data_IF_733644100888
#
_entry.id   IF_733644100888
#
_cell.length_a   1.000
_cell.length_b   1.000
_cell.length_c   1.000
_cell.angle_alpha   90.00
_cell.angle_beta   90.00
_cell.angle_gamma   90.00
#
_symmetry.space_group_name_H-M   'P 1'
#
loop_
_entity.id
_entity.type
_entity.pdbx_description
1 polymer ?
#
# COMPACT_ATOMS: atom_id res chain seq x y z
N UNK A 1 -61.26 57.22 -17.71
CA UNK A 1 -60.80 56.28 -18.05
C UNK A 1 -58.81 56.61 -17.56
N UNK A 2 -58.52 55.12 -16.92
CA UNK A 2 -57.37 55.36 -16.20
C UNK A 2 -56.83 53.88 -16.77
N UNK A 3 -55.95 54.23 -17.71
CA UNK A 3 -54.78 53.07 -17.84
C UNK A 3 -53.52 53.38 -16.78
N UNK A 4 -53.92 51.90 -15.84
CA UNK A 4 -52.70 51.62 -14.84
C UNK A 4 -52.01 50.21 -15.98
N UNK A 5 -50.44 50.85 -17.06
CA UNK A 5 -49.63 50.29 -17.07
C UNK A 5 -48.96 49.23 -15.77
N UNK A 6 -49.19 48.01 -15.92
CA UNK A 6 -48.94 46.95 -15.00
C UNK A 6 -47.25 46.43 -16.02
N UNK A 7 -46.32 46.67 -14.85
CA UNK A 7 -45.18 46.06 -15.77
C UNK A 7 -45.31 44.62 -14.93
N UNK A 8 -44.75 44.12 -15.75
CA UNK A 8 -44.75 42.68 -16.11
C UNK A 8 -43.22 42.63 -15.75
N UNK A 9 -43.35 42.05 -13.74
CA UNK A 9 -42.02 41.33 -13.49
C UNK A 9 -41.75 40.59 -14.06
N UNK A 10 -40.61 40.43 -14.63
CA UNK A 10 -39.91 38.62 -15.19
C UNK A 10 -39.51 38.20 -14.42
N UNK A 11 -40.32 37.14 -13.76
CA UNK A 11 -39.62 36.20 -12.54
C UNK A 11 -38.39 35.88 -13.87
N UNK A 12 -37.61 36.10 -13.05
CA UNK A 12 -35.51 35.68 -13.41
C UNK A 12 -35.47 34.78 -12.11
N UNK A 13 -36.29 34.03 -11.43
CA UNK A 13 -36.36 33.11 -10.20
C UNK A 13 -36.43 31.57 -11.26
N UNK A 14 -35.13 31.12 -11.80
CA UNK A 14 -35.35 29.73 -12.16
C UNK A 14 -34.25 29.00 -13.06
N UNK A 15 -33.23 29.94 -12.97
CA UNK A 15 -32.12 29.00 -13.89
C UNK A 15 -31.03 28.54 -13.00
N UNK A 16 -31.43 27.38 -12.28
CA UNK A 16 -30.14 27.04 -11.48
C UNK A 16 -29.56 25.94 -13.15
N UNK A 17 -28.26 26.81 -13.31
CA UNK A 17 -27.64 26.07 -14.32
C UNK A 17 -27.00 24.48 -13.97
N UNK A 18 -27.90 23.42 -15.27
CA UNK A 18 -27.60 22.33 -15.19
C UNK A 18 -26.11 22.23 -15.95
N UNK A 19 -24.61 22.02 -14.81
CA UNK A 19 -24.17 21.05 -14.91
C UNK A 19 -23.29 21.66 -13.54
N UNK A 20 -22.43 20.40 -13.66
CA UNK A 20 -20.78 20.39 -12.54
C UNK A 20 -21.23 20.25 -11.49
N UNK A 21 -22.31 19.74 -10.68
CA UNK A 21 -22.43 18.78 -9.13
C UNK A 21 -21.98 17.47 -9.95
N UNK A 22 -23.04 16.78 -10.23
CA UNK A 22 -23.22 15.39 -10.27
C UNK A 22 -21.94 15.37 -11.32
N UNK A 23 -21.26 15.70 -11.81
CA UNK A 23 -19.50 14.71 -12.60
C UNK A 23 -18.54 14.85 -11.58
N UNK A 24 -18.87 15.82 -10.69
CA UNK A 24 -17.61 16.11 -10.14
C UNK A 24 -17.56 15.08 -8.47
N UNK A 25 -18.91 14.53 -8.35
CA UNK A 25 -19.38 13.67 -7.31
C UNK A 25 -18.69 12.43 -7.33
N UNK A 26 -19.28 11.73 -9.04
CA UNK A 26 -18.54 10.62 -9.27
C UNK A 26 -17.29 10.35 -9.64
N UNK A 27 -17.14 11.52 -9.97
CA UNK A 27 -15.33 11.64 -10.45
C UNK A 27 -13.94 11.14 -8.85
N UNK A 28 -14.21 12.35 -7.85
CA UNK A 28 -13.61 11.60 -6.54
C UNK A 28 -13.71 10.16 -5.99
N UNK A 29 -15.13 9.71 -6.18
CA UNK A 29 -15.37 8.67 -6.03
C UNK A 29 -14.43 7.20 -6.72
N UNK A 30 -14.71 7.05 -8.10
CA UNK A 30 -14.05 6.74 -8.87
C UNK A 30 -12.59 6.45 -8.93
N UNK A 31 -11.75 8.13 -8.35
CA UNK A 31 -10.27 8.95 -8.15
C UNK A 31 -9.65 8.01 -6.82
N UNK A 32 -11.01 8.29 -6.27
CA UNK A 32 -10.66 7.80 -4.52
C UNK A 32 -10.07 5.61 -4.57
N UNK A 33 -11.68 4.94 -5.48
CA UNK A 33 -11.18 3.84 -5.73
C UNK A 33 -9.91 3.35 -6.59
N UNK A 34 -9.80 3.78 -7.53
CA UNK A 34 -8.58 3.66 -8.61
C UNK A 34 -6.93 3.49 -7.86
N UNK A 35 -7.47 4.74 -7.18
CA UNK A 35 -6.20 5.09 -5.92
C UNK A 35 -6.06 4.19 -5.40
N UNK A 36 -6.87 3.83 -4.62
CA UNK A 36 -6.62 2.82 -3.63
C UNK A 36 -6.27 1.36 -3.74
N UNK A 37 -6.95 0.69 -5.12
CA UNK A 37 -6.63 -0.40 -5.41
C UNK A 37 -5.26 -0.69 -6.07
N UNK A 38 -5.00 0.84 -6.56
CA UNK A 38 -3.11 0.99 -7.47
C UNK A 38 -1.96 1.19 -6.33
N UNK A 39 -2.88 1.42 -5.37
CA UNK A 39 -1.53 1.47 -3.99
C UNK A 39 -1.38 0.30 -3.48
N UNK A 40 -2.21 0.10 -3.18
CA UNK A 40 -2.19 -2.00 -3.05
C UNK A 40 -1.52 -2.96 -3.72
N UNK A 41 -1.65 -2.45 -5.24
CA UNK A 41 -1.06 -3.33 -5.91
C UNK A 41 0.64 -2.70 -6.00
N UNK A 42 0.72 -1.62 -5.85
CA UNK A 42 1.99 -0.66 -5.66
C UNK A 42 3.05 -1.16 -4.64
N UNK A 43 1.81 -1.25 -3.37
CA UNK A 43 2.98 -2.09 -1.93
C UNK A 43 3.00 -3.44 -2.61
N UNK A 44 2.37 -4.07 -3.00
CA UNK A 44 2.90 -5.83 -3.42
C UNK A 44 3.60 -5.94 -3.84
N UNK A 45 3.62 -5.40 -5.12
CA UNK A 45 4.93 -5.14 -6.00
C UNK A 45 6.40 -4.95 -5.31
N UNK A 46 5.87 -3.90 -4.51
CA UNK A 46 7.48 -3.81 -3.79
C UNK A 46 7.88 -4.75 -3.02
N UNK A 47 6.80 -5.64 -2.57
CA UNK A 47 7.04 -6.60 -1.41
C UNK A 47 8.14 -7.34 -2.27
N UNK A 48 7.12 -7.97 -3.25
CA UNK A 48 7.58 -8.90 -3.78
C UNK A 48 8.89 -8.23 -4.96
N UNK A 49 8.98 -7.54 -4.99
CA UNK A 49 10.60 -6.79 -5.56
C UNK A 49 11.46 -7.24 -4.47
N UNK A 50 11.11 -6.69 -3.31
CA UNK A 50 11.80 -7.14 -2.14
C UNK A 50 11.77 -8.62 -1.68
N UNK A 51 11.11 -9.00 -1.45
CA UNK A 51 11.80 -10.64 -1.55
C UNK A 51 12.30 -11.43 -2.47
N UNK A 52 12.19 -10.68 -3.85
CA UNK A 52 13.40 -11.22 -5.08
C UNK A 52 14.57 -10.61 -4.30
N UNK A 53 15.27 -9.35 -3.77
CA UNK A 53 16.03 -8.78 -3.83
C UNK A 53 16.81 -9.74 -2.44
N UNK A 54 15.89 -10.61 -1.82
CA UNK A 54 16.63 -11.03 -0.39
C UNK A 54 17.20 -12.60 -0.57
N UNK A 55 16.21 -13.02 -1.67
CA UNK A 55 16.45 -14.45 -1.76
C UNK A 55 17.60 -14.84 -2.62
N UNK A 56 17.94 -13.98 -3.60
CA UNK A 56 19.38 -13.92 -4.10
C UNK A 56 19.05 -14.81 -5.51
N UNK A 57 17.69 -15.07 -5.73
CA UNK A 57 17.41 -15.57 -7.58
C UNK A 57 18.03 -15.07 -8.93
N UNK A 58 18.00 -13.36 -8.22
CA UNK A 58 19.13 -12.57 -9.26
C UNK A 58 20.26 -12.45 -8.41
N UNK A 59 21.13 -13.46 -9.00
CA UNK A 59 22.61 -13.02 -7.95
C UNK A 59 23.43 -12.53 -8.81
N UNK A 60 23.08 -11.84 -9.81
CA UNK A 60 24.28 -10.85 -10.51
C UNK A 60 24.49 -9.85 -9.73
N UNK A 61 25.73 -9.44 -9.65
CA UNK A 61 26.03 -8.31 -8.39
C UNK A 61 25.81 -7.48 -9.57
N UNK A 62 25.90 -7.17 -11.03
CA UNK A 62 25.44 -6.08 -11.59
C UNK A 62 23.86 -5.73 -11.51
N UNK A 63 22.74 -6.70 -11.24
CA UNK A 63 21.54 -6.22 -11.43
C UNK A 63 21.25 -5.64 -9.69
N UNK A 64 22.35 -5.53 -9.11
CA UNK A 64 21.26 -5.03 -7.50
C UNK A 64 20.91 -3.38 -7.27
N UNK A 65 21.97 -3.11 -7.84
CA UNK A 65 21.67 -1.44 -7.66
C UNK A 65 19.85 -0.81 -8.51
N UNK A 66 19.79 -0.99 -9.57
CA UNK A 66 18.93 -0.83 -10.24
C UNK A 66 17.20 -1.75 -9.50
N UNK A 67 17.75 -2.94 -8.91
CA UNK A 67 16.20 -3.50 -8.08
C UNK A 67 16.14 -2.72 -6.77
N UNK A 68 16.92 -2.49 -6.35
CA UNK A 68 16.77 -1.73 -5.52
C UNK A 68 16.22 -0.34 -5.63
N UNK A 69 16.36 0.51 -6.75
CA UNK A 69 15.88 2.00 -7.24
C UNK A 69 14.76 1.80 -7.47
N UNK A 70 14.24 0.65 -7.97
CA UNK A 70 12.59 0.01 -8.46
C UNK A 70 11.69 0.22 -7.24
N UNK A 71 12.73 -0.55 -6.01
CA UNK A 71 11.62 -1.33 -4.80
C UNK A 71 11.58 0.12 -4.28
N UNK A 72 12.37 1.04 -4.02
CA UNK A 72 12.41 2.35 -3.69
C UNK A 72 11.25 3.32 -4.34
N UNK A 73 11.18 3.28 -5.69
CA UNK A 73 10.30 3.85 -6.41
C UNK A 73 8.78 3.39 -6.38
N UNK A 74 8.61 2.11 -6.21
CA UNK A 74 7.10 1.30 -6.09
C UNK A 74 7.23 1.79 -4.44
N UNK A 75 7.65 1.84 -3.32
CA UNK A 75 6.97 2.13 -2.42
C UNK A 75 7.06 3.78 -2.26
N UNK A 76 7.86 4.62 -3.32
CA UNK A 76 7.44 5.98 -3.11
C UNK A 76 6.30 6.46 -3.92
N UNK A 77 5.74 5.52 -5.34
CA UNK A 77 4.60 5.66 -5.69
C UNK A 77 3.65 5.34 -4.92
N UNK A 78 3.63 4.30 -3.78
CA UNK A 78 2.51 3.75 -2.93
C UNK A 78 2.29 4.87 -2.48
N UNK A 79 2.91 5.92 -1.44
CA UNK A 79 2.52 7.13 -1.05
C UNK A 79 1.97 8.16 -1.63
N UNK A 80 2.36 8.01 -2.81
CA UNK A 80 1.70 9.19 -3.66
C UNK A 80 0.12 8.34 -3.95
N UNK A 81 -0.10 7.06 -4.42
CA UNK A 81 -1.19 6.82 -4.53
C UNK A 81 -1.95 6.63 -3.27
N UNK A 82 -1.47 6.26 -2.35
CA UNK A 82 -2.35 6.72 -0.91
C UNK A 82 -2.82 8.25 -0.84
N UNK A 83 -1.75 8.89 -1.17
CA UNK A 83 -2.28 10.46 -1.44
C UNK A 83 -3.21 11.22 -1.85
N UNK A 84 -3.11 10.70 -2.85
CA UNK A 84 -4.38 10.67 -3.98
C UNK A 84 -5.76 10.06 -3.44
N UNK A 85 -5.23 8.69 -2.68
CA UNK A 85 -6.77 8.12 -2.34
C UNK A 85 -7.53 9.17 -1.06
N UNK A 86 -6.34 9.44 0.03
CA UNK A 86 -6.92 10.23 1.14
C UNK A 86 -7.37 11.72 0.31
N UNK A 87 -6.69 12.37 -0.53
CA UNK A 87 -7.39 13.69 -1.02
C UNK A 87 -8.84 13.52 -1.78
N UNK A 88 -8.99 12.00 -2.55
CA UNK A 88 -10.21 11.85 -3.47
C UNK A 88 -11.08 11.53 -2.40
N UNK A 89 -10.83 10.92 -1.19
CA UNK A 89 -12.17 10.47 0.06
C UNK A 89 -12.07 11.57 0.80
N UNK A 90 -11.64 12.87 0.62
CA UNK A 90 -11.99 14.51 1.66
C UNK A 90 -12.58 15.10 0.57
N UNK A 91 -12.12 14.96 -0.52
CA UNK A 91 -13.61 15.94 -1.61
C UNK A 91 -14.78 14.54 -1.84
N UNK A 92 -15.04 13.65 -1.73
CA UNK A 92 -16.05 12.69 -1.58
C UNK A 92 -17.65 13.11 -0.81
N UNK A 93 -18.17 13.68 -1.70
CA UNK A 93 -19.55 14.05 -1.45
C UNK A 93 -20.27 13.22 -0.84
N UNK A 94 -20.15 11.50 -1.07
CA UNK A 94 -20.97 10.77 -0.68
C UNK A 94 -20.97 10.09 0.69
N UNK A 95 -19.51 9.99 1.12
CA UNK A 95 -19.12 9.89 2.17
C UNK A 95 -18.51 10.75 2.89
N UNK A 96 -19.07 11.91 3.44
CA UNK A 96 -17.82 13.21 4.16
C UNK A 96 -17.10 12.87 5.38
N UNK A 97 -15.83 12.54 5.09
CA UNK A 97 -14.70 12.23 5.94
C UNK A 97 -13.85 13.30 6.18
N UNK A 98 -14.28 13.46 7.53
CA UNK A 98 -12.95 14.22 8.14
C UNK A 98 -12.05 13.70 8.34
N UNK A 99 -11.08 14.61 8.64
CA UNK A 99 -9.42 14.47 9.46
C UNK A 99 -9.32 13.54 10.82
N UNK A 100 -10.20 13.13 11.24
CA UNK A 100 -10.87 12.16 12.47
C UNK A 100 -10.83 11.42 11.96
N UNK A 101 -11.67 10.50 10.99
CA UNK A 101 -11.99 9.42 10.50
C UNK A 101 -10.49 8.80 9.60
N UNK A 102 -9.93 9.44 8.90
CA UNK A 102 -8.83 9.11 7.62
C UNK A 102 -7.87 9.29 8.78
N UNK A 103 -7.42 9.49 10.00
CA UNK A 103 -6.50 9.18 11.29
C UNK A 103 -5.85 8.26 12.09
N UNK A 104 -7.96 8.09 12.74
CA UNK A 104 -8.32 7.68 13.61
C UNK A 104 -9.04 6.25 13.34
N UNK A 105 -8.49 4.90 14.08
CA UNK A 105 -9.07 3.59 13.73
C UNK A 105 -10.78 4.08 14.86
N UNK A 106 -11.33 3.38 13.75
CA UNK A 106 -12.81 3.45 14.68
C UNK A 106 -14.21 4.76 14.19
N UNK A 107 -13.11 5.50 14.20
CA UNK A 107 -14.10 7.05 14.00
C UNK A 107 -15.03 7.70 12.90
N UNK A 108 -15.14 6.12 11.83
CA UNK A 108 -15.85 6.51 11.00
C UNK A 108 -17.56 5.84 11.23
N UNK A 109 -18.09 6.84 11.00
CA UNK A 109 -19.73 5.68 10.87
C UNK A 109 -19.91 5.15 9.93
N UNK A 110 -19.48 5.34 8.71
CA UNK A 110 -19.41 4.26 7.50
C UNK A 110 -18.34 3.21 7.87
N UNK A 111 -19.03 1.84 7.95
CA UNK A 111 -18.24 0.95 7.79
C UNK A 111 -16.70 1.25 8.97
N UNK A 112 -16.68 1.25 10.16
CA UNK A 112 -16.15 1.52 10.89
C UNK A 112 -14.84 0.83 10.77
N UNK A 113 -15.10 -0.74 10.61
CA UNK A 113 -14.19 -1.84 10.92
C UNK A 113 -13.24 -2.07 9.65
N UNK A 114 -13.79 -1.52 8.78
CA UNK A 114 -13.57 -1.57 7.31
C UNK A 114 -12.23 -0.36 7.22
N UNK A 115 -12.53 0.95 7.39
CA UNK A 115 -11.90 1.88 7.85
C UNK A 115 -10.60 2.26 8.49
N UNK A 116 -11.13 1.32 9.65
CA UNK A 116 -9.87 1.23 10.68
C UNK A 116 -8.92 0.46 10.23
N UNK A 117 -8.86 -1.11 9.41
CA UNK A 117 -7.80 -1.64 8.34
C UNK A 117 -7.18 -0.47 7.70
N UNK A 118 -8.14 0.26 7.39
CA UNK A 118 -7.28 1.40 5.83
C UNK A 118 -5.98 2.47 6.97
N UNK A 119 -6.96 2.77 7.85
CA UNK A 119 -6.15 3.24 8.79
C UNK A 119 -4.53 3.00 9.66
N UNK A 120 -4.96 2.06 9.89
CA UNK A 120 -3.59 1.12 10.51
C UNK A 120 -2.23 0.65 9.47
N UNK A 121 -3.29 0.39 7.86
CA UNK A 121 -2.29 0.33 7.02
C UNK A 121 -1.81 1.51 6.85
N UNK A 122 -2.17 2.72 6.58
CA UNK A 122 -1.57 4.35 6.30
C UNK A 122 -0.21 4.58 7.45
N UNK A 123 -0.77 4.17 8.38
CA UNK A 123 0.31 4.63 9.71
C UNK A 123 1.67 3.94 9.85
N UNK A 124 1.00 1.83 9.23
CA UNK A 124 2.56 1.18 8.91
C UNK A 124 2.94 1.81 7.56
N UNK A 125 2.58 2.11 6.74
CA UNK A 125 2.78 2.64 5.31
C UNK A 125 4.14 3.83 5.78
N UNK A 126 3.97 4.65 6.73
CA UNK A 126 3.95 5.95 6.93
C UNK A 126 5.48 5.46 7.97
N UNK A 127 5.02 4.46 8.90
CA UNK A 127 6.37 4.18 9.82
C UNK A 127 7.43 3.53 8.67
N UNK A 128 7.23 2.60 7.99
CA UNK A 128 8.10 1.98 7.43
C UNK A 128 8.68 2.67 6.10
N UNK A 129 8.34 4.12 5.88
CA UNK A 129 8.71 4.78 4.64
C UNK A 129 9.79 5.51 5.77
N UNK A 130 9.42 6.06 6.57
CA UNK A 130 9.81 7.29 7.60
C UNK A 130 11.31 6.53 8.14
N UNK A 131 11.24 5.29 8.14
CA UNK A 131 12.21 4.48 9.26
C UNK A 131 13.05 4.26 7.78
N UNK A 132 12.44 4.04 6.84
CA UNK A 132 13.61 3.90 5.90
C UNK A 132 14.48 4.56 5.10
N UNK A 133 13.91 6.28 4.74
CA UNK A 133 14.44 7.37 4.62
C UNK A 133 15.93 7.50 5.78
N UNK A 134 15.27 7.49 7.09
CA UNK A 134 15.86 7.14 8.39
C UNK A 134 17.07 6.72 8.35
N UNK A 135 17.06 5.26 7.61
CA UNK A 135 17.82 4.21 8.20
C UNK A 135 18.83 4.76 8.24
N UNK A 136 20.01 5.58 7.18
CA UNK A 136 21.21 5.75 7.30
C UNK A 136 21.88 6.68 8.19
N UNK A 137 20.87 7.35 8.93
CA UNK A 137 21.52 8.90 9.70
C UNK A 137 20.69 8.09 11.22
N UNK A 138 19.65 7.83 11.21
CA UNK A 138 19.59 7.78 12.77
C UNK A 138 18.62 6.57 13.30
N UNK A 139 18.43 5.92 12.85
CA UNK A 139 17.78 3.84 12.59
C UNK A 139 19.03 3.11 13.07
N UNK A 140 18.47 2.19 14.01
CA UNK A 140 19.75 0.87 14.53
C UNK A 140 19.09 0.02 12.94
N UNK A 141 20.21 -0.76 13.01
CA UNK A 141 19.69 -2.19 12.00
C UNK A 141 18.38 -2.90 12.29
N UNK A 142 18.72 -3.04 14.09
CA UNK A 142 17.32 -3.54 14.51
C UNK A 142 15.94 -3.35 14.31
N UNK A 143 16.00 -2.08 14.43
CA UNK A 143 14.66 -1.39 14.99
C UNK A 143 14.26 -0.96 12.89
N UNK A 144 15.54 -0.76 11.95
CA UNK A 144 14.50 -0.87 10.87
C UNK A 144 14.19 -1.98 10.09
N UNK A 145 15.03 -3.60 10.25
CA UNK A 145 14.25 -4.33 10.02
C UNK A 145 13.13 -4.80 10.49
N UNK A 146 12.71 -4.88 12.16
CA UNK A 146 11.62 -4.69 12.57
C UNK A 146 10.58 -4.29 11.68
N UNK A 147 10.83 -2.71 12.27
CA UNK A 147 9.36 -1.76 11.43
C UNK A 147 9.58 -2.50 9.86
N UNK A 148 10.59 -2.42 8.83
CA UNK A 148 10.67 -2.99 7.43
C UNK A 148 9.33 -4.29 7.58
N UNK A 149 9.85 -5.13 8.51
CA UNK A 149 9.29 -6.17 8.39
C UNK A 149 7.71 -6.30 9.08
N UNK A 150 7.10 -4.99 9.17
CA UNK A 150 5.70 -4.75 9.50
C UNK A 150 5.26 -4.70 8.17
N UNK A 151 5.88 -4.50 6.76
CA UNK A 151 5.32 -4.53 5.90
C UNK A 151 4.38 -5.33 5.21
N UNK A 152 4.30 -6.91 5.81
CA UNK A 152 3.30 -7.79 5.47
C UNK A 152 2.13 -7.55 6.73
N UNK A 153 2.43 -6.97 7.50
CA UNK A 153 1.25 -6.48 7.60
C UNK A 153 0.48 -5.32 7.66
N UNK A 154 1.05 -4.54 6.97
CA UNK A 154 0.52 -3.38 6.31
C UNK A 154 -0.12 -4.18 5.04
N UNK A 155 0.49 -4.84 4.12
CA UNK A 155 -0.67 -5.48 3.07
C UNK A 155 -1.48 -6.55 3.53
N UNK A 156 -1.41 -7.47 4.90
CA UNK A 156 -2.74 -8.14 5.08
C UNK A 156 -4.13 -6.76 5.48
N UNK A 157 -3.63 -6.01 5.99
CA UNK A 157 -4.22 -4.98 6.55
C UNK A 157 -4.90 -3.90 5.83
N UNK A 158 -4.21 -3.62 4.20
CA UNK A 158 -4.92 -3.14 3.22
C UNK A 158 -5.39 -3.75 2.15
N UNK A 159 -5.57 -5.40 2.42
CA UNK A 159 -6.35 -6.26 1.75
C UNK A 159 -7.70 -6.52 2.68
N UNK A 160 -7.42 -6.90 4.02
CA UNK A 160 -8.64 -6.40 4.54
C UNK A 160 -9.42 -5.12 4.06
N UNK A 161 -8.92 -4.37 4.50
CA UNK A 161 -9.71 -2.94 4.41
C UNK A 161 -9.99 -3.00 2.31
N UNK A 162 -9.46 -3.74 1.76
CA UNK A 162 -9.49 -3.29 0.30
C UNK A 162 -10.99 -4.67 -0.04
N UNK A 163 -11.34 -5.54 0.68
CA UNK A 163 -12.38 -6.73 0.73
C UNK A 163 -13.31 -5.88 1.43
N UNK A 164 -13.30 -5.45 2.46
CA UNK A 164 -14.44 -5.03 3.61
C UNK A 164 -14.87 -3.62 3.14
N UNK A 165 -14.43 -2.57 2.24
CA UNK A 165 -14.59 -1.12 1.28
C UNK A 165 -15.18 -1.57 0.51
N UNK A 166 -14.62 -2.22 -0.14
CA UNK A 166 -14.88 -2.20 -1.56
C UNK A 166 -16.03 -3.22 -2.05
N UNK A 167 -17.11 -2.66 -3.27
CA UNK A 167 -18.38 -3.42 -3.49
C UNK A 167 -17.73 -3.97 -5.15
N UNK A 168 -16.61 -3.93 -5.66
CA UNK A 168 -16.01 -4.51 -6.74
C UNK A 168 -14.68 -5.52 -6.74
N UNK A 169 -14.57 -6.24 -5.56
CA UNK A 169 -13.76 -7.26 -5.03
C UNK A 169 -14.24 -8.57 -6.18
N UNK A 170 -15.28 -8.52 -6.50
CA UNK A 170 -15.74 -10.15 -6.81
C UNK A 170 -15.73 -9.63 -8.24
N UNK A 171 -15.36 -8.80 -8.83
CA UNK A 171 -15.45 -8.22 -10.48
C UNK A 171 -14.39 -9.06 -10.89
N UNK A 172 -13.61 -9.78 -11.67
CA UNK A 172 -12.50 -10.56 -12.26
C UNK A 172 -11.15 -9.31 -12.31
N UNK A 173 -11.71 -8.22 -12.64
CA UNK A 173 -10.86 -7.52 -13.20
C UNK A 173 -9.91 -6.60 -11.69
N UNK A 174 -10.45 -7.09 -10.66
CA UNK A 174 -9.75 -6.23 -9.05
C UNK A 174 -10.03 -7.60 -8.40
N UNK A 175 -10.44 -8.89 -8.08
CA UNK A 175 -9.90 -10.38 -7.91
C UNK A 175 -9.16 -10.90 -8.07
N UNK A 176 -8.80 -10.84 -9.64
CA UNK A 176 -7.71 -11.66 -10.31
C UNK A 176 -6.35 -10.88 -9.62
N UNK A 177 -5.99 -9.76 -9.96
CA UNK A 177 -4.73 -9.34 -9.70
C UNK A 177 -4.33 -9.59 -8.06
N UNK A 178 -5.52 -9.21 -7.07
CA UNK A 178 -5.46 -9.42 -5.49
C UNK A 178 -5.06 -10.81 -5.61
N UNK A 179 -5.95 -11.92 -6.19
CA UNK A 179 -5.57 -13.56 -5.57
C UNK A 179 -3.83 -13.11 -6.41
N UNK A 180 -3.78 -13.44 -7.28
CA UNK A 180 -2.54 -13.46 -8.17
C UNK A 180 -1.37 -12.77 -6.98
N UNK A 181 -1.49 -11.46 -7.03
CA UNK A 181 -0.49 -10.95 -5.69
C UNK A 181 -0.55 -11.25 -4.14
N UNK A 182 -1.82 -11.81 -3.68
CA UNK A 182 -1.60 -12.23 -2.64
C UNK A 182 -1.14 -13.75 -2.58
N UNK A 183 -1.47 -14.40 -3.17
CA UNK A 183 -0.50 -15.79 -3.72
C UNK A 183 1.09 -15.25 -3.82
N UNK A 184 1.25 -14.61 -4.71
CA UNK A 184 2.48 -14.67 -5.02
C UNK A 184 3.63 -14.20 -3.74
N UNK A 185 2.88 -13.31 -2.83
CA UNK A 185 3.38 -12.68 -1.75
C UNK A 185 3.86 -13.90 -0.52
N UNK A 186 2.57 -14.73 -0.52
CA UNK A 186 2.51 -15.90 0.44
C UNK A 186 3.01 -16.85 0.21
N UNK A 187 3.26 -17.41 -1.18
CA UNK A 187 4.08 -18.07 -1.69
C UNK A 187 5.70 -17.77 -1.63
N UNK A 188 6.40 -16.37 -1.90
CA UNK A 188 7.68 -15.94 -2.11
C UNK A 188 7.87 -16.35 -0.35
N UNK A 189 7.38 -15.70 0.05
CA UNK A 189 7.25 -15.65 1.82
C UNK A 189 7.69 -16.73 2.13
N UNK A 190 7.00 -18.19 2.38
CA UNK A 190 6.89 -19.58 2.56
C UNK A 190 8.08 -19.99 2.28
N UNK A 191 8.63 -19.70 0.84
CA UNK A 191 9.16 -19.87 0.19
C UNK A 191 10.91 -19.79 1.02
N UNK A 192 10.82 -18.49 0.88
CA UNK A 192 11.92 -17.86 2.22
C UNK A 192 12.51 -18.29 3.53
N UNK A 193 11.18 -18.86 4.03
CA UNK A 193 11.03 -19.28 5.87
C UNK A 193 11.85 -20.41 5.56
N UNK A 194 11.22 -21.36 4.32
CA UNK A 194 11.87 -22.64 4.24
C UNK A 194 13.38 -22.98 3.36
N UNK A 195 13.54 -22.04 2.32
CA UNK A 195 14.54 -22.17 1.96
C UNK A 195 16.10 -22.16 3.16
N UNK A 196 17.19 -23.60 2.66
CA UNK A 196 17.96 -23.38 3.57
C UNK A 196 18.84 -22.81 3.27
N UNK A 197 19.47 -21.79 4.55
CA UNK A 197 20.75 -21.34 4.51
C UNK A 197 21.10 -21.82 3.73
N UNK A 198 22.20 -21.20 2.58
CA UNK A 198 23.17 -22.00 2.07
C UNK A 198 24.63 -21.94 3.11
N UNK A 199 24.92 -23.31 3.55
CA UNK A 199 26.32 -23.31 4.30
C UNK A 199 27.35 -22.96 3.55
N UNK A 200 27.84 -21.68 4.45
CA UNK A 200 29.33 -21.10 3.91
C UNK A 200 30.17 -22.32 3.85
N UNK A 201 30.92 -21.93 2.45
CA UNK A 201 31.52 -23.00 2.27
C UNK A 201 33.30 -22.57 2.90
N UNK A 202 33.30 -21.31 3.67
CA UNK A 202 34.18 -21.29 4.76
C UNK A 202 34.00 -22.11 5.68
N UNK A 203 32.70 -21.93 6.91
CA UNK A 203 32.31 -22.72 7.80
C UNK A 203 32.27 -24.11 7.77
N UNK A 204 31.67 -24.57 6.62
CA UNK A 204 32.22 -26.36 6.05
C UNK A 204 33.56 -26.98 6.18
N UNK A 205 34.44 -25.80 5.27
CA UNK A 205 36.16 -26.29 5.26
C UNK A 205 36.11 -26.22 6.69
N UNK A 206 36.17 -24.84 7.70
CA UNK A 206 36.14 -24.81 9.05
C UNK A 206 35.75 -25.51 9.80
N UNK A 207 34.91 -26.58 10.04
CA UNK A 207 34.34 -27.55 10.79
C UNK A 207 35.04 -29.28 10.12
N UNK A 208 35.08 -29.01 8.66
CA UNK A 208 36.27 -30.07 8.03
C UNK A 208 37.74 -30.03 9.03
N UNK A 209 38.57 -29.22 8.98
CA UNK A 209 39.47 -28.88 9.71
C UNK A 209 39.98 -29.14 10.87
N UNK A 210 38.73 -28.91 12.02
CA UNK A 210 38.58 -29.38 13.02
C UNK A 210 38.33 -30.80 13.19
N UNK A 211 37.73 -31.76 12.22
CA UNK A 211 37.53 -33.13 12.35
C UNK A 211 38.66 -33.97 12.33
N UNK A 212 39.92 -32.96 11.00
CA UNK A 212 40.72 -33.66 10.52
C UNK A 212 42.07 -33.68 11.48
N UNK A 213 41.63 -32.03 12.09
CA UNK A 213 42.93 -32.23 12.62
C UNK A 213 43.11 -32.90 14.29
N UNK A 214 42.23 -33.85 14.52
CA UNK A 214 41.63 -34.40 16.24
C UNK A 214 42.50 -36.07 16.03
N UNK A 215 42.90 -36.19 15.27
CA UNK A 215 43.40 -37.36 14.46
C UNK A 215 44.56 -37.67 15.80
N UNK A 216 44.36 -38.42 16.73
CA UNK A 216 45.60 -38.62 17.85
C UNK A 216 46.78 -39.55 17.32
N UNK A 217 47.64 -39.29 16.88
CA UNK A 217 49.04 -39.92 16.69
C UNK A 217 49.52 -40.74 17.55
N UNK A 218 49.32 -42.24 17.22
CA UNK A 218 49.38 -43.42 18.10
C UNK A 218 50.48 -43.68 17.10
#
# INVERSE_FOLDING_TARGET
MRGSGHRRRADLSGRSHPGFPEVTDQLSWYVARAAGLTSWLLVAASILWGLFLSTGVLRSRAGRPWMLDLHRFLGGLSVSFVAVHLVALAADTYVAFGWRELLVPMASEWRPGAVAWGVVAFWLLVAVQVTSMLRRRLVSERIWRAVHGSSFILFGAGTVHAIEAGSDVTSPIVALPLGIATLGVLGLTWWRVLAPVPENPATLRAAARVTTGSAPNT
#
